data_IF_140841856504
#
_entry.id   IF_140841856504
#
_cell.length_a   1.000
_cell.length_b   1.000
_cell.length_c   1.000
_cell.angle_alpha   90.00
_cell.angle_beta   90.00
_cell.angle_gamma   90.00
#
_symmetry.space_group_name_H-M   'P 1'
#
loop_
_entity.id
_entity.type
_entity.pdbx_description
1 polymer ?
#
# COMPACT_ATOMS: atom_id res chain seq x y z
N UNK A 1 -14.15 3.25 -3.71
CA UNK A 1 -13.56 2.98 -4.93
C UNK A 1 -12.32 4.71 -4.44
N UNK A 2 -11.20 4.58 -5.13
CA UNK A 2 -10.07 5.71 -5.21
C UNK A 2 -10.55 6.66 -6.64
N UNK A 3 -10.31 7.84 -6.09
CA UNK A 3 -9.84 8.71 -7.49
C UNK A 3 -8.56 8.91 -7.83
N UNK A 4 -8.15 8.60 -8.74
CA UNK A 4 -6.54 8.67 -9.55
C UNK A 4 -6.80 9.45 -10.82
N UNK A 5 -6.33 10.55 -10.75
CA UNK A 5 -6.26 11.47 -12.00
C UNK A 5 -7.44 11.90 -12.65
N UNK A 6 -8.24 11.99 -11.35
CA UNK A 6 -9.80 12.23 -12.03
C UNK A 6 -10.97 11.27 -12.49
N UNK A 7 -10.09 10.10 -12.52
CA UNK A 7 -10.65 8.83 -12.64
C UNK A 7 -11.19 8.11 -11.46
N UNK A 8 -12.41 7.18 -11.44
CA UNK A 8 -12.70 6.34 -10.32
C UNK A 8 -11.56 5.02 -10.87
N UNK A 9 -11.08 4.66 -9.56
CA UNK A 9 -9.74 3.42 -9.43
C UNK A 9 -10.54 2.39 -8.80
N UNK A 10 -10.83 1.44 -8.98
CA UNK A 10 -11.14 0.25 -8.02
C UNK A 10 -9.63 -0.58 -7.33
N UNK A 11 -10.39 -0.63 -6.21
CA UNK A 11 -8.99 -1.08 -5.30
C UNK A 11 -9.73 -2.28 -4.78
N UNK A 12 -8.71 -3.32 -3.72
CA UNK A 12 -9.35 -4.03 -2.84
C UNK A 12 -9.71 -3.51 -1.15
N UNK A 13 -10.31 -4.03 -0.62
CA UNK A 13 -10.94 -3.50 0.50
C UNK A 13 -9.35 -3.42 1.58
N UNK A 14 -8.46 -4.00 1.21
CA UNK A 14 -6.81 -4.33 2.16
C UNK A 14 -6.41 -2.66 1.62
N UNK A 15 -6.00 -2.65 0.67
CA UNK A 15 -5.36 -0.96 -0.07
C UNK A 15 -6.40 -0.44 0.29
N UNK A 16 -7.96 -0.03 0.51
CA UNK A 16 -8.93 0.85 0.84
C UNK A 16 -8.60 1.50 2.13
N UNK A 17 -8.04 0.61 3.40
CA UNK A 17 -8.03 0.13 4.78
C UNK A 17 -6.78 0.82 4.95
N UNK A 18 -6.00 -0.10 4.34
CA UNK A 18 -4.31 0.64 4.47
C UNK A 18 -4.38 1.87 4.09
N UNK A 19 -4.76 2.27 3.28
CA UNK A 19 -5.01 4.07 2.77
C UNK A 19 -5.75 4.94 3.90
N UNK A 20 -6.52 4.64 4.38
CA UNK A 20 -7.43 5.12 5.35
C UNK A 20 -6.31 5.26 7.04
N UNK A 21 -5.65 4.63 7.21
CA UNK A 21 -5.15 4.15 8.18
C UNK A 21 -3.58 4.58 8.75
N UNK A 22 -3.08 4.75 6.84
CA UNK A 22 -1.82 5.64 6.47
C UNK A 22 -2.18 7.12 6.03
N UNK A 23 -3.29 7.87 5.75
CA UNK A 23 -3.83 9.29 6.15
C UNK A 23 -2.99 9.60 7.01
N UNK A 24 -3.02 11.20 7.00
CA UNK A 24 -2.38 12.09 7.94
C UNK A 24 -3.70 13.22 8.10
N UNK A 25 -4.62 13.40 9.52
CA UNK A 25 -5.49 14.10 9.71
C UNK A 25 -6.24 15.49 8.60
N UNK A 26 -4.53 16.34 8.41
CA UNK A 26 -4.54 17.43 8.34
C UNK A 26 -3.71 18.08 7.49
N UNK A 27 -2.82 16.56 6.65
CA UNK A 27 -1.58 16.94 5.84
C UNK A 27 -1.73 15.74 4.25
N UNK A 28 -1.19 16.16 3.22
CA UNK A 28 -1.60 14.98 1.91
C UNK A 28 -0.31 14.68 2.63
N UNK A 29 -0.48 12.88 2.02
CA UNK A 29 0.34 12.00 2.24
C UNK A 29 1.14 11.69 0.82
N UNK A 30 2.05 11.34 0.57
CA UNK A 30 2.89 11.15 -1.31
C UNK A 30 2.97 9.31 -0.76
N UNK A 31 2.31 8.77 -1.14
CA UNK A 31 1.93 7.57 -0.53
C UNK A 31 2.64 6.15 -1.95
N UNK A 32 3.29 5.19 -2.57
CA UNK A 32 3.84 4.33 -3.50
C UNK A 32 3.04 2.84 -3.33
N UNK A 33 2.08 2.91 -4.01
CA UNK A 33 1.49 1.46 -3.85
C UNK A 33 1.33 0.83 -5.16
N UNK A 34 2.06 -0.29 -5.27
CA UNK A 34 2.51 -1.13 -5.91
C UNK A 34 1.10 -1.69 -7.26
N UNK A 35 -0.43 -1.98 -6.63
CA UNK A 35 -1.28 -2.12 -7.32
C UNK A 35 -2.03 -1.00 -7.89
N UNK A 36 -1.42 0.56 -7.56
CA UNK A 36 -2.06 1.68 -8.35
C UNK A 36 -1.56 2.10 -9.19
N UNK A 37 0.26 2.72 -8.80
CA UNK A 37 1.23 3.34 -9.34
C UNK A 37 1.90 2.15 -10.53
N UNK A 38 1.59 1.41 -10.43
CA UNK A 38 1.84 0.27 -11.38
C UNK A 38 0.86 0.14 -12.54
N UNK A 39 0.83 0.36 -13.80
CA UNK A 39 -0.21 -0.03 -14.97
C UNK A 39 -0.81 -1.43 -15.20
N UNK A 40 -1.28 -2.36 -14.13
CA UNK A 40 -1.24 -3.70 -14.06
C UNK A 40 -1.64 -4.62 -15.56
N UNK A 41 -2.10 -3.47 -16.67
CA UNK A 41 -2.82 -4.24 -17.68
C UNK A 41 -1.78 -3.53 -19.06
N UNK A 42 -0.38 -2.68 -18.89
CA UNK A 42 0.45 -2.96 -19.68
C UNK A 42 2.16 -3.43 -19.18
N UNK A 43 1.46 -4.46 -19.93
CA UNK A 43 3.09 -5.98 -19.62
C UNK A 43 4.50 -5.13 -19.44
N UNK A 44 4.67 -4.04 -20.44
CA UNK A 44 6.33 -3.92 -20.27
C UNK A 44 6.71 -2.47 -19.58
N UNK A 45 5.53 -1.74 -19.01
CA UNK A 45 5.37 -0.69 -18.02
C UNK A 45 5.87 -1.57 -16.35
N UNK A 46 4.88 -2.18 -16.28
CA UNK A 46 4.93 -3.31 -15.31
C UNK A 46 5.99 -3.68 -15.33
N UNK A 47 7.02 -4.79 -16.16
CA UNK A 47 7.90 -5.16 -16.12
C UNK A 47 9.63 -4.46 -16.00
N UNK A 48 8.90 -3.43 -16.57
CA UNK A 48 9.96 -1.95 -15.76
C UNK A 48 10.16 -1.30 -14.66
N UNK A 49 8.95 -1.59 -14.03
CA UNK A 49 8.10 -1.20 -12.56
C UNK A 49 9.05 -2.00 -11.69
N UNK A 50 8.28 -3.46 -11.86
CA UNK A 50 8.85 -4.93 -11.07
C UNK A 50 10.57 -4.74 -11.24
N UNK A 51 11.53 -4.76 -11.85
CA UNK A 51 12.59 -4.40 -11.99
C UNK A 51 12.92 -3.18 -10.98
N UNK A 52 12.31 -2.46 -10.70
CA UNK A 52 12.89 -0.89 -9.69
C UNK A 52 12.66 -1.09 -8.25
N UNK A 53 11.50 -2.11 -8.21
CA UNK A 53 11.02 -2.27 -6.92
C UNK A 53 12.19 -2.16 -5.37
N UNK A 54 13.16 -2.98 -5.81
CA UNK A 54 14.55 -3.14 -4.94
C UNK A 54 14.59 -1.71 -4.62
N UNK A 55 15.13 -0.54 -5.68
CA UNK A 55 15.09 0.42 -5.56
C UNK A 55 14.28 1.48 -5.36
N UNK A 56 13.01 1.56 -5.38
CA UNK A 56 12.57 2.52 -4.59
C UNK A 56 11.81 1.77 -3.42
N UNK A 57 11.95 0.58 -2.96
CA UNK A 57 11.72 0.04 -1.40
C UNK A 57 12.97 1.32 -0.48
N UNK A 58 14.34 0.85 -1.25
CA UNK A 58 15.20 1.86 -0.68
C UNK A 58 15.27 2.94 -0.47
N UNK A 59 15.05 3.83 -1.65
CA UNK A 59 14.43 5.11 -1.40
C UNK A 59 13.56 5.92 -0.66
N UNK A 60 12.41 4.86 -0.40
CA UNK A 60 11.80 5.46 0.33
C UNK A 60 11.91 6.48 1.63
N UNK A 61 11.32 7.08 1.88
CA UNK A 61 11.09 7.83 3.42
C UNK A 61 11.21 6.44 4.22
N UNK A 62 10.00 5.91 4.19
CA UNK A 62 10.10 4.86 5.32
C UNK A 62 9.00 3.66 4.43
N UNK A 63 9.43 2.69 4.71
CA UNK A 63 8.48 1.25 4.06
C UNK A 63 7.45 0.82 4.69
N UNK A 64 6.89 0.48 4.53
CA UNK A 64 5.56 0.33 5.89
C UNK A 64 4.96 -0.77 5.46
N UNK A 65 4.78 -1.97 6.05
CA UNK A 65 4.18 -3.60 5.98
C UNK A 65 2.72 -3.34 6.32
N UNK A 66 1.88 -3.56 5.55
CA UNK A 66 0.22 -3.55 6.36
C UNK A 66 -0.32 -5.31 5.92
N UNK A 67 -0.51 -6.06 7.51
CA UNK A 67 -0.59 -6.88 7.51
C UNK A 67 -2.51 -7.37 7.92
N UNK A 68 -2.52 -6.32 7.84
CA UNK A 68 -4.18 -6.39 8.09
C UNK A 68 -4.61 -5.61 9.24
N UNK A 69 -6.00 -5.68 9.58
CA UNK A 69 -6.45 -5.23 10.71
C UNK A 69 -6.31 -6.86 11.62
N UNK A 70 -6.33 -6.58 12.86
CA UNK A 70 -6.35 -7.37 14.25
C UNK A 70 -7.61 -7.45 13.65
N UNK A 71 -8.30 -8.53 13.51
CA UNK A 71 -9.76 -9.47 13.89
C UNK A 71 -10.18 -9.92 14.89
N UNK A 72 -11.16 -8.78 15.48
CA UNK A 72 -11.54 -8.90 16.80
C UNK A 72 -12.16 -10.66 17.03
N UNK A 73 -12.00 -11.37 16.00
CA UNK A 73 -12.47 -12.93 15.77
C UNK A 73 -11.48 -13.97 15.88
N UNK A 74 -10.31 -13.79 16.28
CA UNK A 74 -9.11 -14.77 16.15
C UNK A 74 -7.97 -14.32 17.80
N UNK A 75 -9.04 -14.75 18.62
CA UNK A 75 -8.22 -14.92 20.45
C UNK A 75 -7.22 -16.14 20.05
N UNK A 76 -6.09 -15.36 20.25
CA UNK A 76 -4.73 -16.12 21.07
C UNK A 76 -3.34 -16.34 19.74
N UNK A 77 -2.66 -15.54 19.61
CA UNK A 77 -1.31 -15.68 20.05
C UNK A 77 -0.63 -14.27 19.33
N UNK A 78 -0.04 -14.06 20.88
CA UNK A 78 0.30 -12.79 20.93
C UNK A 78 1.61 -12.19 20.12
N UNK A 79 1.27 -10.46 19.89
CA UNK A 79 2.55 -9.58 19.68
C UNK A 79 3.54 -9.72 20.53
N UNK A 80 4.71 -10.20 20.60
CA UNK A 80 5.48 -10.42 21.25
C UNK A 80 6.47 -9.38 20.39
N UNK A 81 6.53 -8.09 20.93
CA UNK A 81 7.92 -7.27 20.47
C UNK A 81 8.72 -7.79 20.90
N UNK A 82 9.31 -7.94 19.63
CA UNK A 82 11.34 -7.85 19.97
C UNK A 82 11.46 -6.69 20.60
N UNK A 83 12.94 -6.68 21.58
CA UNK A 83 13.37 -5.69 22.35
C UNK A 83 13.87 -4.37 20.96
#
# INVERSE_FOLDING_TARGET
>A
PLVVNDDRFLVTSNVETALKHLRYPDTARTVWIDSICIDQRNVIEKNAQVRLMGNIYKQGTRVVAWIGMENEEEDGIGTQALD
#
